data_IF_996469235167
#
_entry.id   IF_996469235167
#
_cell.length_a   1.000
_cell.length_b   1.000
_cell.length_c   1.000
_cell.angle_alpha   90.00
_cell.angle_beta   90.00
_cell.angle_gamma   90.00
#
_symmetry.space_group_name_H-M   'P 1'
#
loop_
_entity.id
_entity.type
_entity.pdbx_description
1 polymer ?
#
# COMPACT_ATOMS: atom_id res chain seq x y z
N UNK A 1 -5.27 11.88 -2.94
CA UNK A 1 -6.04 11.90 -1.66
C UNK A 1 -6.66 10.96 -1.40
N UNK A 2 -6.84 9.61 -0.33
CA UNK A 2 -7.97 8.73 -0.51
C UNK A 2 -8.69 9.36 0.83
N UNK A 3 -9.92 9.19 0.36
CA UNK A 3 -10.79 9.50 1.15
C UNK A 3 -11.34 8.38 1.64
N UNK A 4 -11.59 8.58 3.12
CA UNK A 4 -12.14 7.30 4.31
C UNK A 4 -13.35 7.58 4.69
N UNK A 5 -14.11 6.66 4.38
CA UNK A 5 -15.50 6.88 4.70
C UNK A 5 -16.02 5.22 5.79
N UNK A 6 -15.68 5.04 6.68
CA UNK A 6 -16.37 4.17 7.71
C UNK A 6 -17.87 4.25 8.35
N UNK A 7 -18.76 3.57 8.51
CA UNK A 7 -19.60 3.25 9.57
C UNK A 7 -19.10 4.06 10.75
N UNK A 8 -19.74 4.67 11.44
CA UNK A 8 -19.33 5.64 13.17
C UNK A 8 -18.48 4.45 14.10
N UNK A 9 -17.80 3.56 14.45
CA UNK A 9 -17.28 3.30 15.21
C UNK A 9 -15.83 4.19 15.57
N UNK A 10 -16.13 4.66 16.91
CA UNK A 10 -15.06 5.62 17.43
C UNK A 10 -13.86 5.26 17.49
N UNK A 11 -13.04 4.44 16.12
CA UNK A 11 -11.90 3.82 16.12
C UNK A 11 -11.10 4.86 14.86
N UNK A 12 -12.43 5.83 14.38
CA UNK A 12 -11.60 6.29 12.83
C UNK A 12 -11.02 7.84 13.72
N UNK A 13 -11.46 7.98 14.92
CA UNK A 13 -10.15 9.09 15.55
C UNK A 13 -9.37 9.11 15.80
N UNK A 14 -9.23 7.90 16.85
CA UNK A 14 -7.48 6.97 17.10
C UNK A 14 -7.22 6.92 16.08
N UNK A 15 -7.96 6.21 14.71
CA UNK A 15 -7.03 6.09 13.71
C UNK A 15 -6.17 7.14 12.56
N UNK A 16 -7.16 7.97 12.52
CA UNK A 16 -7.12 9.33 12.27
C UNK A 16 -5.69 9.77 12.79
N UNK A 17 -5.75 9.98 13.97
CA UNK A 17 -4.84 10.23 15.11
C UNK A 17 -3.68 9.66 14.80
N UNK A 18 -3.28 8.54 14.85
CA UNK A 18 -2.27 7.90 14.74
C UNK A 18 -1.62 7.57 13.34
N UNK A 19 -2.44 8.04 11.86
CA UNK A 19 -1.45 7.85 10.59
C UNK A 19 -1.54 9.43 10.46
N UNK A 20 -2.13 10.40 11.33
CA UNK A 20 -1.82 12.02 11.50
C UNK A 20 -0.45 12.16 12.34
N UNK A 21 -0.03 11.10 13.18
CA UNK A 21 0.86 10.81 14.25
C UNK A 21 2.13 10.35 13.50
N UNK A 22 1.82 9.05 12.93
CA UNK A 22 3.15 9.17 11.71
C UNK A 22 3.33 10.43 10.99
N UNK A 23 2.54 10.53 9.94
CA UNK A 23 2.47 11.31 8.93
C UNK A 23 3.31 13.15 9.72
N UNK A 24 2.81 13.71 11.00
CA UNK A 24 3.26 14.72 11.66
C UNK A 24 4.43 14.45 12.49
N UNK A 25 4.50 13.21 12.72
CA UNK A 25 5.94 13.14 13.36
C UNK A 25 7.04 12.92 12.49
N UNK A 26 6.23 12.34 11.11
CA UNK A 26 7.55 12.27 10.12
C UNK A 26 7.78 13.74 9.53
N UNK A 27 7.34 14.60 10.21
CA UNK A 27 7.50 16.37 9.57
C UNK A 27 8.48 17.02 11.07
N UNK A 28 7.64 16.64 12.05
CA UNK A 28 8.52 17.59 13.37
C UNK A 28 9.63 16.67 14.29
N UNK A 29 9.14 15.31 13.94
CA UNK A 29 10.33 14.35 14.60
C UNK A 29 11.29 13.54 14.19
N UNK A 30 11.00 13.57 13.01
CA UNK A 30 12.78 12.75 11.85
C UNK A 30 13.79 12.99 12.51
N UNK A 31 14.03 14.30 12.64
CA UNK A 31 15.51 14.84 12.81
C UNK A 31 15.44 14.00 14.77
N UNK A 32 15.34 13.20 14.91
CA UNK A 32 15.15 12.52 16.33
C UNK A 32 15.14 10.86 16.26
N UNK A 33 14.75 10.59 15.51
CA UNK A 33 14.46 9.03 15.19
C UNK A 33 15.45 8.33 14.23
N UNK A 34 16.37 7.42 14.17
CA UNK A 34 17.24 6.45 13.38
C UNK A 34 16.10 6.00 12.51
N UNK A 35 16.34 5.22 11.30
CA UNK A 35 15.70 4.67 10.35
C UNK A 35 15.22 3.58 11.24
N UNK A 36 16.22 2.76 11.66
CA UNK A 36 15.89 1.56 12.76
C UNK A 36 14.42 1.54 13.61
N UNK A 37 15.04 2.57 14.40
CA UNK A 37 13.56 3.25 15.12
C UNK A 37 12.53 3.00 14.82
N UNK A 38 11.99 4.06 13.63
CA UNK A 38 11.16 3.78 12.72
C UNK A 38 10.76 2.88 12.41
N UNK A 39 11.61 1.76 11.74
CA UNK A 39 11.00 0.35 11.77
C UNK A 39 10.89 -0.60 12.41
N UNK A 40 11.40 -0.75 13.64
CA UNK A 40 11.17 -1.33 14.75
C UNK A 40 9.98 -0.86 15.71
N UNK A 41 9.38 0.44 15.61
CA UNK A 41 8.29 0.77 15.67
C UNK A 41 7.22 0.15 14.68
N UNK A 42 6.99 0.52 13.49
CA UNK A 42 6.56 -0.15 12.80
C UNK A 42 6.25 -1.72 12.75
N UNK A 43 6.97 -2.27 13.23
CA UNK A 43 7.17 -3.70 13.41
C UNK A 43 6.32 -4.33 14.29
N UNK A 44 6.93 -3.29 15.80
CA UNK A 44 5.96 -3.40 16.85
C UNK A 44 4.37 -3.08 16.70
N UNK A 45 4.55 -2.04 16.23
CA UNK A 45 2.68 -2.16 15.64
C UNK A 45 2.18 -3.04 14.68
N UNK A 46 2.62 -3.39 14.14
CA UNK A 46 2.10 -4.65 13.17
C UNK A 46 1.64 -5.89 13.83
N UNK A 47 2.45 -6.32 14.87
CA UNK A 47 2.34 -7.50 15.26
C UNK A 47 1.41 -7.34 16.77
N UNK A 48 1.38 -6.34 17.41
CA UNK A 48 0.54 -5.73 18.91
C UNK A 48 -0.85 -4.65 18.30
N UNK A 49 -0.73 -4.72 17.36
CA UNK A 49 -2.22 -3.85 16.63
C UNK A 49 -3.15 -4.80 16.92
N UNK A 50 -4.23 -5.08 17.43
CA UNK A 50 -5.62 -5.73 17.41
C UNK A 50 -6.59 -5.49 16.62
N UNK A 51 -5.95 -4.41 15.11
CA UNK A 51 -6.91 -4.04 14.62
C UNK A 51 -7.15 -4.91 13.32
N UNK A 52 -8.42 -5.15 13.00
CA UNK A 52 -8.61 -6.38 11.77
C UNK A 52 -8.24 -5.97 10.57
N UNK A 53 -8.06 -4.78 10.17
CA UNK A 53 -7.21 -4.36 9.06
C UNK A 53 -6.53 -3.05 9.66
N UNK A 54 -5.26 -3.62 8.59
CA UNK A 54 -4.10 -2.45 8.96
C UNK A 54 -3.78 -1.34 7.95
N UNK A 55 -3.92 -0.36 7.75
CA UNK A 55 -3.51 0.38 6.33
C UNK A 55 -2.09 0.55 6.69
N UNK A 56 -1.17 0.25 6.06
CA UNK A 56 0.31 0.97 5.57
C UNK A 56 0.31 2.24 4.57
N UNK A 57 0.59 3.04 5.35
CA UNK A 57 0.29 4.42 4.28
C UNK A 57 2.07 5.07 3.73
N UNK A 58 2.20 4.34 3.03
CA UNK A 58 3.57 5.51 2.83
C UNK A 58 3.48 6.29 0.91
N UNK A 59 4.39 7.28 1.31
CA UNK A 59 4.42 8.34 0.18
C UNK A 59 4.71 7.67 -1.36
N UNK A 60 6.27 6.61 -1.41
CA UNK A 60 6.43 6.38 -3.14
C UNK A 60 5.85 4.77 -2.60
N UNK A 61 6.23 4.27 -3.71
CA UNK A 61 6.07 2.54 -4.48
C UNK A 61 6.51 1.58 -3.16
N UNK A 62 5.59 0.97 -2.28
CA UNK A 62 5.94 -0.10 -1.71
C UNK A 62 5.94 -1.78 -2.84
N UNK A 63 4.96 -1.96 -3.37
CA UNK A 63 5.12 -2.76 -4.69
C UNK A 63 3.26 -2.14 -5.52
N UNK A 64 3.49 -2.47 -6.86
CA UNK A 64 4.71 -3.49 -8.34
C UNK A 64 5.66 -2.27 -8.15
N UNK A 65 6.85 -3.24 -8.37
CA UNK A 65 8.11 -2.08 -8.88
C UNK A 65 8.13 -1.93 -9.92
N UNK A 66 8.15 -0.23 -9.99
CA UNK A 66 8.02 0.29 -11.80
C UNK A 66 9.34 0.41 -11.91
N UNK A 67 9.79 -0.07 -13.16
CA UNK A 67 11.51 0.32 -13.90
C UNK A 67 11.84 1.10 -13.89
N UNK A 68 11.30 2.30 -14.05
CA UNK A 68 11.69 4.11 -13.89
C UNK A 68 11.97 4.14 -12.66
N UNK A 69 11.70 4.05 -11.68
CA UNK A 69 11.78 4.58 -10.18
C UNK A 69 12.92 3.59 -9.50
N UNK A 70 13.96 3.85 -9.42
CA UNK A 70 15.72 3.25 -9.10
C UNK A 70 15.67 3.80 -7.41
N UNK A 71 15.90 5.37 -6.87
CA UNK A 71 16.33 5.18 -6.01
C UNK A 71 15.16 5.68 -4.97
N UNK A 72 13.95 6.07 -5.13
CA UNK A 72 13.27 6.91 -4.27
C UNK A 72 11.86 5.91 -3.74
N UNK A 73 12.19 4.89 -4.08
CA UNK A 73 10.78 3.82 -4.27
C UNK A 73 11.84 2.28 -3.28
N UNK A 74 10.70 1.59 -2.64
CA UNK A 74 11.37 0.55 -1.52
C UNK A 74 12.48 -0.13 -2.07
N UNK A 75 12.06 -0.51 -3.43
CA UNK A 75 12.68 -1.30 -4.42
C UNK A 75 14.33 -1.13 -4.19
N UNK A 76 14.66 0.80 -3.70
CA UNK A 76 16.08 0.79 -3.50
C UNK A 76 15.92 -0.02 -1.85
N UNK A 77 15.47 -0.16 -1.24
CA UNK A 77 15.62 -0.78 0.33
C UNK A 77 15.40 -2.03 0.43
N UNK A 78 15.53 -3.22 -0.30
CA UNK A 78 14.76 -4.37 -0.64
C UNK A 78 14.84 -5.01 0.75
N UNK A 79 16.29 -5.13 1.29
CA UNK A 79 16.27 -5.95 2.80
C UNK A 79 15.44 -4.96 3.83
N UNK A 80 15.46 -4.12 3.63
CA UNK A 80 13.38 -3.27 5.04
C UNK A 80 12.60 -3.95 4.19
N UNK A 81 12.32 -3.56 3.10
CA UNK A 81 10.65 -4.03 2.57
C UNK A 81 10.33 -5.99 2.89
N UNK A 82 11.73 -6.46 2.59
CA UNK A 82 11.45 -7.92 2.94
C UNK A 82 11.47 -7.85 4.28
N UNK A 83 12.13 -7.75 5.04
CA UNK A 83 12.16 -7.84 7.10
C UNK A 83 10.46 -7.39 7.24
N UNK A 84 9.41 -6.49 6.19
CA UNK A 84 8.76 -5.98 6.75
C UNK A 84 7.61 -6.81 6.36
N UNK A 85 7.69 -7.47 5.11
CA UNK A 85 6.84 -8.65 4.28
C UNK A 85 7.25 -9.85 5.17
N UNK A 86 8.26 -10.32 5.72
CA UNK A 86 8.31 -11.48 6.41
C UNK A 86 8.29 -11.82 7.88
N UNK A 87 7.81 -10.15 8.64
CA UNK A 87 7.31 -9.81 9.70
C UNK A 87 5.66 -10.21 9.93
N UNK A 88 5.24 -9.80 8.70
CA UNK A 88 3.83 -9.72 8.08
C UNK A 88 3.61 -11.18 7.78
N UNK A 89 4.21 -12.56 7.43
CA UNK A 89 4.12 -13.21 7.28
C UNK A 89 4.22 -14.65 8.20
N UNK A 90 5.86 -14.28 8.68
CA UNK A 90 6.02 -15.09 10.53
C UNK A 90 5.07 -14.73 11.61
N UNK A 91 4.29 -13.68 11.44
CA UNK A 91 2.96 -13.83 12.48
C UNK A 91 1.95 -13.32 12.18
N UNK A 92 1.45 -13.75 10.84
CA UNK A 92 0.63 -14.28 9.97
C UNK A 92 -0.74 -13.43 10.46
N UNK A 93 0.06 -12.19 10.23
CA UNK A 93 -0.80 -11.11 10.50
C UNK A 93 -1.76 -10.70 8.92
N UNK A 94 -3.31 -10.58 9.27
CA UNK A 94 -3.74 -10.65 8.38
C UNK A 94 -4.03 -9.01 7.98
N UNK A 95 -4.70 -8.97 6.49
CA UNK A 95 -5.26 -7.49 6.53
C UNK A 95 -4.41 -6.73 6.41
N UNK A 96 -3.37 -6.84 5.62
CA UNK A 96 -2.49 -5.82 5.92
C UNK A 96 -2.75 -5.09 4.09
N UNK A 97 -3.12 -3.89 4.26
CA UNK A 97 -3.21 -2.84 2.73
C UNK A 97 -2.40 -1.88 3.00
N UNK A 98 -1.60 -1.99 1.66
CA UNK A 98 -0.70 -0.55 1.38
C UNK A 98 -1.59 0.52 0.71
N UNK A 99 -1.28 1.79 0.95
CA UNK A 99 -1.30 2.67 0.72
C UNK A 99 -0.55 3.62 -0.08
N UNK A 100 -0.27 3.91 -1.38
CA UNK A 100 1.03 4.22 -2.41
C UNK A 100 0.57 5.08 -3.12
N UNK A 101 1.40 6.17 -3.62
CA UNK A 101 1.35 6.80 -4.96
C UNK A 101 2.50 7.09 -5.87
N UNK A 102 2.61 8.28 -6.23
CA UNK A 102 4.25 9.06 -6.42
C UNK A 102 3.79 7.90 -8.15
N UNK A 103 3.70 7.13 -8.43
CA UNK A 103 3.72 6.70 -10.16
C UNK A 103 3.22 6.36 -10.91
N UNK A 104 1.90 7.67 -11.07
CA UNK A 104 1.58 8.42 -11.86
C UNK A 104 0.61 7.71 -12.97
N UNK A 105 -0.24 6.71 -12.00
CA UNK A 105 -0.94 5.77 -12.32
C UNK A 105 -1.76 5.14 -11.30
N UNK A 106 -2.93 4.43 -10.99
CA UNK A 106 -3.34 4.45 -10.07
C UNK A 106 -3.87 2.74 -10.77
N UNK A 107 -3.45 1.85 -9.40
CA UNK A 107 -4.27 0.48 -9.56
C UNK A 107 -4.20 -0.63 -8.14
N UNK A 108 -4.57 -1.43 -8.14
CA UNK A 108 -4.52 -2.61 -7.17
C UNK A 108 -3.96 -3.63 -7.72
N UNK A 109 -3.26 -3.85 -6.44
CA UNK A 109 -2.53 -5.55 -6.62
C UNK A 109 -2.38 -6.46 -5.67
N UNK A 110 -1.85 -7.22 -5.46
CA UNK A 110 -1.80 -8.17 -3.95
C UNK A 110 -0.27 -9.18 -4.15
N UNK A 111 0.02 -9.46 -3.16
CA UNK A 111 1.79 -10.19 -2.83
C UNK A 111 0.86 -11.45 -2.06
N UNK A 112 1.47 -12.80 -2.83
CA UNK A 112 1.07 -13.51 -2.16
C UNK A 112 2.37 -14.35 -2.35
N UNK A 113 3.04 -15.37 -1.11
CA UNK A 113 3.90 -15.86 -1.38
C UNK A 113 4.31 -17.87 -1.76
N UNK A 114 4.76 -18.32 -2.48
CA UNK A 114 4.72 -19.83 -2.94
C UNK A 114 4.76 -20.69 -2.16
N UNK A 115 5.20 -20.69 -0.52
CA UNK A 115 5.36 -21.07 0.67
C UNK A 115 3.99 -21.49 1.37
N UNK A 116 3.55 -20.32 1.19
CA UNK A 116 2.20 -19.96 2.45
C UNK A 116 1.18 -18.76 1.46
N UNK A 117 0.29 -20.29 1.57
CA UNK A 117 -1.17 -19.94 0.63
C UNK A 117 -1.84 -18.86 1.68
N UNK A 118 -2.02 -18.89 2.89
CA UNK A 118 -2.43 -17.85 3.88
C UNK A 118 -2.10 -16.07 3.64
N UNK A 119 -0.67 -16.57 3.30
CA UNK A 119 -0.11 -15.13 2.79
C UNK A 119 -0.64 -14.29 2.45
N UNK A 120 -1.32 -12.84 2.28
CA UNK A 120 -1.53 -11.88 1.78
C UNK A 120 -1.18 -10.34 1.91
N UNK A 121 -0.32 -10.13 1.26
CA UNK A 121 -0.93 -8.33 1.51
C UNK A 121 -0.95 -7.80 0.29
N UNK A 122 -2.46 -6.84 0.02
CA UNK A 122 -3.05 -6.02 -0.57
C UNK A 122 -2.42 -4.55 -0.59
N UNK A 123 -1.99 -3.42 -1.85
CA UNK A 123 -1.38 -3.06 -2.12
C UNK A 123 -2.33 -1.82 -3.22
N UNK A 124 -3.15 -0.92 -2.47
CA UNK A 124 -3.88 0.22 -3.53
C UNK A 124 -3.07 1.90 -3.54
N UNK A 125 -3.08 1.40 -4.94
CA UNK A 125 -2.36 2.88 -5.53
C UNK A 125 -3.43 3.98 -6.32
N UNK A 126 -3.09 5.46 -5.85
CA UNK A 126 -3.89 6.17 -5.85
C UNK A 126 -2.88 7.40 -6.27
N UNK A 127 -2.40 7.71 -7.55
CA UNK A 127 -1.88 8.75 -8.05
C UNK A 127 -1.90 9.22 -9.36
N UNK A 128 -1.70 9.71 -9.96
CA UNK A 128 -1.92 11.69 -9.42
C UNK A 128 -3.32 12.05 -9.38
N UNK A 129 -3.57 12.43 -8.49
CA UNK A 129 -4.70 13.41 -8.19
C UNK A 129 -4.28 14.52 -9.48
N UNK A 130 -3.48 15.29 -9.37
CA UNK A 130 -3.21 16.29 -10.80
C UNK A 130 -1.90 16.42 -10.96
N UNK A 131 -1.59 15.53 -12.81
CA UNK A 131 -0.32 15.65 -13.31
C UNK A 131 -0.16 16.61 -13.94
N UNK A 132 1.33 16.53 -14.48
CA UNK A 132 1.46 17.86 -14.89
C UNK A 132 1.75 17.46 -16.51
N UNK A 133 1.02 18.32 -17.28
CA UNK A 133 0.79 18.16 -19.05
C UNK A 133 2.18 17.23 -19.49
N UNK A 134 3.29 17.63 -18.79
CA UNK A 134 4.97 17.30 -19.33
C UNK A 134 5.00 15.59 -18.63
N UNK A 135 4.72 15.27 -17.80
CA UNK A 135 4.49 13.77 -17.49
C UNK A 135 4.07 12.64 -17.72
N UNK A 136 4.72 11.77 -18.44
CA UNK A 136 3.27 10.24 -18.67
C UNK A 136 2.89 10.07 -17.57
N UNK A 137 1.74 9.16 -17.38
CA UNK A 137 1.00 8.38 -17.16
C UNK A 137 1.55 7.17 -17.07
N UNK A 138 1.64 6.42 -15.94
CA UNK A 138 1.83 5.14 -15.79
C UNK A 138 1.20 4.21 -16.69
N UNK A 139 1.36 3.08 -17.28
CA UNK A 139 0.89 2.25 -17.90
C UNK A 139 1.31 0.83 -17.19
N UNK A 140 0.53 -0.64 -17.40
CA UNK A 140 0.60 -1.41 -17.42
C UNK A 140 2.13 -1.87 -17.53
N UNK A 141 2.93 -1.40 -18.57
CA UNK A 141 4.44 -1.69 -19.16
C UNK A 141 5.51 -0.86 -18.34
N UNK A 142 5.14 0.05 -17.54
CA UNK A 142 5.86 0.66 -16.67
C UNK A 142 6.38 -0.38 -15.19
N UNK A 143 5.67 -1.47 -14.73
CA UNK A 143 5.90 -2.08 -13.90
C UNK A 143 6.47 -3.67 -14.24
N UNK A 144 7.24 -3.89 -13.29
CA UNK A 144 7.76 -5.13 -13.56
C UNK A 144 7.15 -6.46 -13.06
N UNK A 145 6.70 -7.49 -13.95
CA UNK A 145 5.08 -8.58 -13.42
C UNK A 145 5.91 -10.06 -13.60
N UNK A 146 7.05 -9.75 -14.35
CA UNK A 146 7.41 -10.89 -14.77
C UNK A 146 8.01 -11.58 -14.11
N UNK A 147 8.66 -11.39 -13.01
CA UNK A 147 9.93 -11.81 -11.93
C UNK A 147 9.26 -11.52 -10.42
N UNK A 148 9.63 -12.45 -9.51
CA UNK A 148 8.80 -12.21 -8.18
C UNK A 148 9.41 -10.66 -7.36
N UNK A 149 8.96 -10.65 -6.23
CA UNK A 149 8.97 -8.78 -6.01
C UNK A 149 10.82 -9.43 -4.92
N UNK A 150 10.77 -10.31 -4.34
CA UNK A 150 11.79 -10.93 -3.96
C UNK A 150 11.66 -12.82 -3.93
N UNK A 151 12.99 -13.04 -4.32
CA UNK A 151 13.14 -14.83 -3.71
C UNK A 151 14.42 -14.73 -2.48
N UNK A 152 13.55 -15.84 -1.55
CA UNK A 152 14.40 -15.82 -0.58
C UNK A 152 14.21 -17.54 0.12
N UNK A 153 15.27 -17.87 0.72
CA UNK A 153 15.57 -19.52 1.31
C UNK A 153 14.10 -20.11 1.29
N UNK A 154 13.15 -19.54 1.96
CA UNK A 154 11.88 -19.83 2.31
C UNK A 154 10.66 -19.64 1.27
N UNK A 155 10.98 -19.43 0.53
CA UNK A 155 9.93 -18.94 -0.68
C UNK A 155 10.20 -17.68 -1.21
N UNK A 156 9.04 -17.14 -2.39
CA UNK A 156 9.18 -16.29 -3.38
C UNK A 156 8.18 -15.59 -3.29
N UNK A 157 8.15 -14.46 -2.83
CA UNK A 157 7.24 -13.10 -3.16
C UNK A 157 7.00 -12.86 -4.52
N UNK A 158 5.41 -13.17 -4.66
CA UNK A 158 4.74 -13.18 -6.44
C UNK A 158 3.72 -12.07 -6.10
N UNK A 159 3.55 -11.21 -6.98
CA UNK A 159 2.86 -9.82 -7.36
C UNK A 159 1.88 -10.77 -8.18
N UNK A 160 0.28 -10.15 -7.66
CA UNK A 160 -0.70 -10.26 -9.03
C UNK A 160 -1.69 -9.12 -8.64
N UNK A 161 -2.01 -8.69 -10.45
CA UNK A 161 -3.05 -7.43 -10.89
C UNK A 161 -4.17 -8.07 -9.69
N UNK A 162 -4.87 -7.02 -9.58
CA UNK A 162 -6.46 -7.38 -8.75
C UNK A 162 -7.49 -6.22 -9.96
N UNK A 163 -6.50 -5.07 -10.40
CA UNK A 163 -7.24 -4.22 -11.10
C UNK A 163 -6.25 -3.76 -12.89
N UNK A 164 -6.86 -2.93 -13.60
CA UNK A 164 -6.37 -2.20 -14.66
C UNK A 164 -5.73 -1.45 -14.34
N UNK A 165 -4.49 -0.93 -14.94
CA UNK A 165 -3.92 0.68 -14.58
C UNK A 165 -5.04 1.53 -15.00
N UNK A 166 -5.05 3.01 -14.14
CA UNK A 166 -5.63 3.98 -14.69
C UNK A 166 -4.99 5.01 -14.97
N UNK A 167 -4.57 5.38 -16.20
CA UNK A 167 -3.54 6.43 -16.82
C UNK A 167 -4.19 7.55 -17.01
N UNK A 168 -4.65 8.36 -16.18
CA UNK A 168 -4.74 9.53 -15.83
C UNK A 168 -5.14 10.11 -14.24
N UNK A 169 -5.70 11.70 -14.36
CA UNK A 169 -6.14 12.24 -13.41
C UNK A 169 -6.61 11.74 -12.67
N UNK A 170 -6.81 11.18 -11.12
CA UNK A 170 -7.87 10.36 -10.72
C UNK A 170 -7.16 10.40 -8.66
N UNK A 171 -8.18 9.68 -8.16
CA UNK A 171 -7.69 9.66 -7.01
C UNK A 171 -8.87 8.12 -6.40
N UNK A 172 -8.48 7.62 -5.42
CA UNK A 172 -9.06 6.27 -4.54
C UNK A 172 -9.81 6.70 -3.74
N UNK A 173 -11.25 6.20 -3.55
CA UNK A 173 -12.34 6.37 -2.79
C UNK A 173 -12.53 5.05 -2.14
N UNK A 174 -12.26 4.78 -0.42
CA UNK A 174 -12.06 3.40 -0.15
C UNK A 174 -12.95 3.26 0.77
N UNK A 175 -14.02 2.46 0.72
CA UNK A 175 -15.37 2.14 1.70
C UNK A 175 -15.19 0.47 2.12
N UNK A 176 -14.27 0.47 3.53
CA UNK A 176 -14.14 -0.86 4.36
C UNK A 176 -15.30 -0.88 5.06
N UNK A 177 -15.53 -2.62 4.65
CA UNK A 177 -16.77 -3.41 5.06
C UNK A 177 -16.24 -4.34 5.65
N UNK A 178 -16.83 -5.00 6.12
CA UNK A 178 -16.75 -6.28 6.83
C UNK A 178 -16.10 -7.32 6.16
N UNK A 179 -16.26 -7.85 4.49
CA UNK A 179 -15.72 -9.26 4.43
C UNK A 179 -14.91 -9.05 2.97
N UNK A 180 -15.00 -7.21 2.80
CA UNK A 180 -14.09 -6.53 1.84
C UNK A 180 -13.60 -5.10 2.18
N UNK A 181 -12.95 -4.72 1.24
CA UNK A 181 -12.80 -3.15 1.22
C UNK A 181 -12.85 -3.04 -0.45
N UNK A 182 -14.04 -1.75 -0.51
CA UNK A 182 -14.77 -1.83 -2.00
C UNK A 182 -13.30 -0.15 -2.23
N UNK A 183 -13.06 -0.04 -3.13
CA UNK A 183 -11.90 0.58 -3.95
C UNK A 183 -12.91 1.34 -5.25
N UNK A 184 -12.82 3.09 -5.27
CA UNK A 184 -13.33 3.14 -6.18
C UNK A 184 -12.27 4.54 -6.86
N UNK A 185 -11.90 4.44 -7.93
CA UNK A 185 -11.19 5.26 -8.62
C UNK A 185 -12.19 6.42 -9.21
N UNK A 186 -11.86 8.05 -8.62
CA UNK A 186 -12.88 8.31 -9.65
C UNK A 186 -11.72 9.66 -10.50
N UNK A 187 -12.19 10.21 -11.03
CA UNK A 187 -11.44 11.50 -12.20
C UNK A 187 -11.72 12.31 -10.90
N UNK A 188 -10.82 13.58 -11.48
CA UNK A 188 -10.66 15.08 -10.68
C UNK A 188 -11.98 15.78 -10.19
N UNK A 189 -12.84 15.46 -11.30
CA UNK A 189 -14.09 16.07 -11.03
C UNK A 189 -15.56 15.03 -10.15
N UNK A 190 -15.39 14.06 -9.74
CA UNK A 190 -15.59 12.51 -9.16
C UNK A 190 -16.13 12.11 -9.94
N UNK A 191 -15.82 12.03 -10.93
CA UNK A 191 -17.04 10.76 -11.74
C UNK A 191 -16.06 9.77 -11.86
N UNK A 192 -17.34 8.45 -11.56
CA UNK A 192 -16.29 7.52 -11.76
C UNK A 192 -15.95 6.49 -12.97
N UNK A 193 -14.67 5.96 -12.57
CA UNK A 193 -13.73 5.14 -13.81
C UNK A 193 -13.73 3.93 -13.40
N UNK A 194 -13.48 3.64 -11.95
CA UNK A 194 -13.67 1.81 -11.82
C UNK A 194 -13.43 1.77 -10.45
N UNK A 195 -13.91 0.59 -10.46
CA UNK A 195 -14.32 0.03 -9.11
C UNK A 195 -13.77 -1.46 -8.97
N UNK A 196 -12.91 -2.11 -7.83
CA UNK A 196 -12.60 -3.62 -7.44
C UNK A 196 -13.45 -3.69 -5.80
N UNK A 197 -13.58 -4.72 -5.26
CA UNK A 197 -13.41 -5.35 -4.14
C UNK A 197 -12.21 -6.10 -3.58
N UNK A 198 -11.72 -5.75 -3.30
CA UNK A 198 -10.61 -6.38 -2.18
C UNK A 198 -11.24 -7.25 -0.93
N UNK A 199 -11.28 -8.38 -0.85
CA UNK A 199 -11.40 -9.28 -0.01
C UNK A 199 -10.53 -9.38 1.53
N UNK A 200 -11.12 -9.30 2.43
CA UNK A 200 -10.80 -9.52 3.61
C UNK A 200 -10.80 -10.44 4.12
N UNK A 201 -9.29 -11.43 4.78
CA UNK A 201 -9.68 -12.98 5.30
C UNK A 201 -9.89 -12.52 6.48
N UNK A 202 -11.04 -13.82 6.94
CA UNK A 202 -11.64 -13.72 8.64
C UNK A 202 -11.12 -14.34 9.50
#
# INVERSE_FOLDING_TARGET
LAALRGTRVGLADNWLRHVHDVKLRHRRRLDHLSVAEQEDALISWLINSPARVKFLVTSVMFFPDNKDNGTDAWKAFPEQRLRILDTIRKHRIKNVIVVTGDVHGSLTSRLRHSEDADFEVQTIVSSPFCNSALLPYASASSFILDQPLAQTESGDYHLEWTSKVISQDNFAYLEVEREHIRVEYRDRDGEHLYSVNLPLQL
#
